data_IF_702738644213
#
_entry.id   IF_702738644213
#
_cell.length_a   1.000
_cell.length_b   1.000
_cell.length_c   1.000
_cell.angle_alpha   90.00
_cell.angle_beta   90.00
_cell.angle_gamma   90.00
#
_symmetry.space_group_name_H-M   'P 1'
#
loop_
_entity.id
_entity.type
_entity.pdbx_description
1 polymer ?
2 polymer ?
3 non-polymer ?
4 water ?
#
# COMPACT_ATOMS: atom_id res chain seq x y z
N UNK A 6 20.18 20.08 -8.88
CA UNK A 6 20.81 21.04 -9.85
C UNK A 6 20.31 20.76 -11.28
N UNK A 7 20.28 19.50 -11.73
CA UNK A 7 19.96 19.12 -13.13
C UNK A 7 18.46 19.30 -13.42
N UNK A 8 18.10 19.88 -14.55
CA UNK A 8 16.70 20.16 -14.91
C UNK A 8 16.01 18.81 -15.17
N UNK A 9 14.79 18.66 -14.68
CA UNK A 9 13.98 17.47 -15.00
C UNK A 9 13.87 16.60 -13.79
N UNK A 10 12.67 16.10 -13.54
CA UNK A 10 12.40 15.20 -12.39
C UNK A 10 11.32 14.21 -12.80
N UNK A 11 11.34 13.05 -12.16
CA UNK A 11 10.27 12.03 -12.30
C UNK A 11 9.75 11.72 -10.91
N UNK A 12 8.45 11.92 -10.74
CA UNK A 12 7.72 11.53 -9.54
C UNK A 12 6.64 10.56 -9.98
N UNK A 13 6.67 9.34 -9.45
CA UNK A 13 5.61 8.35 -9.78
C UNK A 13 4.69 8.24 -8.57
N UNK A 14 3.40 8.35 -8.82
CA UNK A 14 2.36 8.37 -7.75
C UNK A 14 1.30 7.33 -8.06
N UNK A 15 0.48 7.03 -7.04
CA UNK A 15 -0.63 6.09 -7.20
C UNK A 15 -1.97 6.78 -7.16
N UNK A 16 -3.01 6.07 -7.57
CA UNK A 16 -4.40 6.58 -7.39
C UNK A 16 -5.14 5.79 -6.31
N UNK A 17 -4.54 4.75 -5.76
CA UNK A 17 -5.29 3.77 -4.95
C UNK A 17 -6.25 3.01 -5.82
N UNK A 18 -7.16 2.26 -5.23
CA UNK A 18 -7.98 1.28 -5.99
C UNK A 18 -9.37 1.87 -6.23
N UNK A 19 -10.03 2.35 -5.19
CA UNK A 19 -11.39 2.88 -5.31
C UNK A 19 -11.32 4.25 -5.99
N UNK A 20 -12.16 4.45 -6.99
CA UNK A 20 -12.19 5.65 -7.86
C UNK A 20 -12.06 6.92 -7.03
N UNK A 21 -11.01 7.71 -7.32
CA UNK A 21 -10.74 9.10 -6.88
C UNK A 21 -10.41 9.16 -5.38
N UNK A 22 -11.31 8.66 -4.53
CA UNK A 22 -11.19 8.80 -3.07
C UNK A 22 -9.91 8.21 -2.50
N UNK A 23 -9.29 7.21 -3.13
CA UNK A 23 -8.12 6.52 -2.52
C UNK A 23 -6.81 7.13 -3.03
N UNK A 24 -6.90 8.22 -3.77
CA UNK A 24 -5.71 9.03 -4.10
C UNK A 24 -5.24 9.78 -2.84
N UNK A 25 -3.94 9.86 -2.61
CA UNK A 25 -3.42 10.66 -1.47
C UNK A 25 -3.42 12.14 -1.83
N UNK A 26 -3.45 12.98 -0.81
CA UNK A 26 -3.37 14.43 -1.03
C UNK A 26 -2.08 14.76 -1.79
N UNK A 27 -0.95 14.14 -1.46
CA UNK A 27 0.33 14.51 -2.10
C UNK A 27 0.30 14.02 -3.56
N UNK A 28 -0.30 12.87 -3.84
CA UNK A 28 -0.38 12.39 -5.24
C UNK A 28 -1.13 13.45 -6.05
N UNK A 29 -2.28 13.89 -5.56
CA UNK A 29 -3.05 14.98 -6.23
C UNK A 29 -2.19 16.23 -6.43
N UNK A 30 -1.46 16.70 -5.40
CA UNK A 30 -0.69 17.96 -5.49
C UNK A 30 0.40 17.81 -6.57
N UNK A 31 1.06 16.65 -6.70
CA UNK A 31 2.13 16.43 -7.70
C UNK A 31 1.52 16.37 -9.11
N UNK A 32 0.35 15.75 -9.25
CA UNK A 32 -0.36 15.70 -10.56
C UNK A 32 -0.68 17.15 -10.97
N UNK A 33 -1.18 17.98 -10.06
CA UNK A 33 -1.52 19.39 -10.41
C UNK A 33 -0.26 20.18 -10.76
N UNK A 34 0.87 19.94 -10.10
CA UNK A 34 2.12 20.74 -10.29
C UNK A 34 2.89 20.30 -11.53
N UNK A 35 2.65 19.10 -12.06
CA UNK A 35 3.48 18.52 -13.15
C UNK A 35 3.44 19.36 -14.42
N UNK A 36 4.54 19.36 -15.17
CA UNK A 36 4.60 19.85 -16.58
C UNK A 36 3.89 18.85 -17.49
N UNK A 37 4.02 17.56 -17.20
CA UNK A 37 3.46 16.48 -18.05
C UNK A 37 3.07 15.31 -17.15
N UNK A 38 1.90 14.73 -17.42
CA UNK A 38 1.35 13.59 -16.63
C UNK A 38 1.15 12.40 -17.57
N UNK A 39 1.64 11.24 -17.18
CA UNK A 39 1.43 9.97 -17.87
C UNK A 39 0.66 9.07 -16.90
N UNK A 40 -0.47 8.51 -17.32
CA UNK A 40 -1.31 7.74 -16.39
C UNK A 40 -1.70 6.38 -16.95
N UNK A 41 -1.92 5.44 -16.03
CA UNK A 41 -2.40 4.09 -16.34
C UNK A 41 -3.38 3.71 -15.22
N UNK A 42 -4.67 3.93 -15.42
CA UNK A 42 -5.67 3.76 -14.31
C UNK A 42 -6.71 2.76 -14.77
N UNK A 43 -7.60 2.31 -13.90
CA UNK A 43 -8.62 1.33 -14.36
C UNK A 43 -9.92 2.04 -14.69
N UNK A 44 -10.37 2.95 -13.84
CA UNK A 44 -11.77 3.40 -14.01
C UNK A 44 -11.78 4.76 -14.66
N UNK A 45 -12.83 5.04 -15.46
CA UNK A 45 -12.91 6.29 -16.21
C UNK A 45 -13.18 7.52 -15.36
N UNK A 46 -13.78 7.38 -14.17
CA UNK A 46 -14.03 8.55 -13.29
C UNK A 46 -12.69 9.06 -12.76
N UNK A 47 -11.79 8.15 -12.41
CA UNK A 47 -10.40 8.51 -12.01
C UNK A 47 -9.66 9.17 -13.17
N UNK A 48 -9.78 8.59 -14.37
CA UNK A 48 -9.17 9.23 -15.58
C UNK A 48 -9.71 10.65 -15.78
N UNK A 49 -11.02 10.82 -15.78
CA UNK A 49 -11.66 12.15 -15.99
C UNK A 49 -11.16 13.13 -14.91
N UNK A 50 -11.09 12.68 -13.66
CA UNK A 50 -10.62 13.48 -12.51
C UNK A 50 -9.18 13.96 -12.78
N UNK A 51 -8.30 13.06 -13.19
CA UNK A 51 -6.88 13.46 -13.47
C UNK A 51 -6.86 14.54 -14.55
N UNK A 52 -7.64 14.35 -15.63
CA UNK A 52 -7.64 15.30 -16.76
C UNK A 52 -8.17 16.66 -16.31
N UNK A 53 -8.98 16.76 -15.24
CA UNK A 53 -9.41 18.08 -14.71
C UNK A 53 -8.27 18.75 -13.96
N UNK A 54 -7.26 17.98 -13.54
CA UNK A 54 -6.19 18.50 -12.64
C UNK A 54 -4.94 18.93 -13.42
N UNK A 55 -4.75 18.46 -14.64
CA UNK A 55 -3.55 18.84 -15.42
C UNK A 55 -3.94 18.89 -16.90
N UNK A 56 -3.43 19.89 -17.63
CA UNK A 56 -3.81 20.13 -19.02
C UNK A 56 -2.95 19.30 -19.97
N UNK A 57 -1.91 18.61 -19.50
CA UNK A 57 -0.94 17.91 -20.38
C UNK A 57 -0.81 16.44 -19.93
N UNK A 58 -1.82 15.62 -20.19
CA UNK A 58 -1.89 14.20 -19.77
C UNK A 58 -1.82 13.29 -20.98
N UNK A 59 -1.20 12.15 -20.78
CA UNK A 59 -1.12 11.07 -21.77
C UNK A 59 -1.54 9.75 -21.14
N UNK A 60 -2.45 9.05 -21.79
CA UNK A 60 -2.91 7.73 -21.32
C UNK A 60 -1.90 6.68 -21.78
N UNK A 61 -1.21 6.04 -20.82
CA UNK A 61 -0.25 4.95 -21.12
C UNK A 61 -0.97 3.68 -21.59
N UNK A 62 -2.27 3.54 -21.34
CA UNK A 62 -3.00 2.29 -21.68
C UNK A 62 -3.01 2.06 -23.19
N UNK A 63 -2.89 3.11 -23.97
CA UNK A 63 -2.90 2.99 -25.45
C UNK A 63 -1.67 2.22 -25.96
N UNK A 64 -0.66 1.94 -25.12
CA UNK A 64 0.59 1.25 -25.54
C UNK A 64 0.52 -0.26 -25.37
N UNK A 65 -0.57 -0.79 -24.80
CA UNK A 65 -0.92 -2.22 -24.90
C UNK A 65 -1.46 -2.50 -26.29
N UNK A 66 -1.33 -3.73 -26.75
CA UNK A 66 -2.06 -4.17 -27.96
C UNK A 66 -2.20 -5.69 -27.94
N UNK A 67 -3.17 -6.19 -28.69
CA UNK A 67 -3.42 -7.63 -28.81
C UNK A 67 -2.15 -8.34 -29.29
N UNK A 68 -1.72 -9.36 -28.54
CA UNK A 68 -0.58 -10.21 -28.90
C UNK A 68 0.73 -9.45 -28.79
N UNK A 69 0.72 -8.23 -28.26
CA UNK A 69 1.96 -7.40 -28.10
C UNK A 69 2.54 -7.72 -26.72
N UNK A 70 3.82 -8.08 -26.69
CA UNK A 70 4.59 -8.41 -25.48
C UNK A 70 4.36 -7.31 -24.44
N UNK A 71 3.89 -7.64 -23.25
CA UNK A 71 3.71 -6.65 -22.15
C UNK A 71 5.07 -6.02 -21.83
N UNK A 72 6.15 -6.78 -21.92
CA UNK A 72 7.51 -6.24 -21.69
C UNK A 72 7.77 -5.08 -22.66
N UNK A 73 7.40 -5.23 -23.93
CA UNK A 73 7.60 -4.16 -24.94
C UNK A 73 6.73 -2.94 -24.57
N UNK A 74 5.49 -3.17 -24.17
CA UNK A 74 4.60 -2.09 -23.67
C UNK A 74 5.30 -1.36 -22.53
N UNK A 75 5.83 -2.10 -21.55
CA UNK A 75 6.41 -1.52 -20.30
C UNK A 75 7.66 -0.70 -20.69
N UNK A 76 8.49 -1.20 -21.59
CA UNK A 76 9.66 -0.44 -22.08
C UNK A 76 9.18 0.90 -22.66
N UNK A 77 8.12 0.87 -23.46
CA UNK A 77 7.57 2.06 -24.15
C UNK A 77 7.00 3.04 -23.10
N UNK A 78 6.22 2.54 -22.13
CA UNK A 78 5.64 3.40 -21.08
C UNK A 78 6.77 4.13 -20.35
N UNK A 79 7.77 3.39 -19.91
CA UNK A 79 8.95 3.95 -19.22
C UNK A 79 9.58 5.05 -20.10
N UNK A 80 9.83 4.75 -21.36
CA UNK A 80 10.64 5.63 -22.25
C UNK A 80 9.87 6.93 -22.53
N UNK A 81 8.54 6.87 -22.62
CA UNK A 81 7.73 8.08 -22.81
C UNK A 81 7.96 9.03 -21.65
N UNK A 82 7.99 8.53 -20.40
CA UNK A 82 8.17 9.38 -19.21
C UNK A 82 9.60 9.91 -19.19
N UNK A 83 10.59 9.07 -19.38
CA UNK A 83 12.02 9.47 -19.22
C UNK A 83 12.40 10.44 -20.36
N UNK A 84 11.85 10.29 -21.56
CA UNK A 84 12.09 11.27 -22.66
C UNK A 84 11.76 12.69 -22.20
N UNK A 85 10.66 12.89 -21.46
CA UNK A 85 10.22 14.24 -21.00
C UNK A 85 11.10 14.71 -19.84
N UNK A 86 11.56 13.80 -19.00
CA UNK A 86 12.52 14.12 -17.92
C UNK A 86 13.79 14.70 -18.56
N UNK A 87 14.30 14.02 -19.58
CA UNK A 87 15.57 14.40 -20.27
C UNK A 87 15.44 15.79 -20.92
N UNK A 88 14.22 16.22 -21.23
CA UNK A 88 13.95 17.54 -21.86
C UNK A 88 13.84 18.62 -20.77
N UNK A 89 14.04 18.23 -19.52
CA UNK A 89 14.11 19.13 -18.35
C UNK A 89 12.75 19.43 -17.75
N UNK A 90 11.75 18.56 -17.97
CA UNK A 90 10.38 18.76 -17.43
C UNK A 90 10.21 18.00 -16.11
N UNK A 91 9.34 18.52 -15.24
CA UNK A 91 8.85 17.84 -14.03
C UNK A 91 7.71 16.92 -14.47
N UNK A 92 8.03 15.64 -14.54
CA UNK A 92 7.12 14.60 -15.07
C UNK A 92 6.49 13.84 -13.90
N UNK A 93 5.21 13.57 -13.99
CA UNK A 93 4.51 12.71 -12.99
C UNK A 93 3.94 11.52 -13.76
N UNK A 94 4.28 10.33 -13.31
CA UNK A 94 3.64 9.11 -13.76
C UNK A 94 2.62 8.66 -12.73
N UNK A 95 1.50 8.16 -13.20
CA UNK A 95 0.36 7.81 -12.30
C UNK A 95 -0.06 6.38 -12.63
N UNK A 96 -0.02 5.48 -11.64
CA UNK A 96 -0.46 4.10 -11.83
C UNK A 96 -1.51 3.82 -10.77
N UNK A 97 -2.46 2.99 -11.10
CA UNK A 97 -3.49 2.74 -10.08
C UNK A 97 -2.91 1.94 -8.93
N UNK A 98 -3.59 2.07 -7.80
CA UNK A 98 -3.15 1.43 -6.55
C UNK A 98 -1.91 2.10 -6.01
N UNK A 99 -0.95 1.30 -5.60
CA UNK A 99 0.41 1.72 -5.25
C UNK A 99 1.25 1.55 -6.51
N UNK A 100 1.96 2.60 -6.97
CA UNK A 100 2.56 2.54 -8.31
C UNK A 100 3.81 1.66 -8.39
N UNK A 101 4.25 1.09 -7.25
CA UNK A 101 5.41 0.19 -7.20
C UNK A 101 5.05 -1.25 -6.83
N UNK A 102 3.77 -1.55 -6.68
CA UNK A 102 3.26 -2.89 -6.22
C UNK A 102 2.70 -3.61 -7.43
N UNK A 103 3.44 -4.62 -7.90
CA UNK A 103 3.11 -5.36 -9.11
C UNK A 103 3.05 -4.37 -10.30
N UNK A 104 4.04 -3.50 -10.43
CA UNK A 104 4.17 -2.57 -11.60
C UNK A 104 5.62 -2.60 -12.11
N UNK A 105 5.80 -2.95 -13.38
CA UNK A 105 7.13 -2.99 -14.06
C UNK A 105 7.62 -1.59 -14.45
N UNK A 106 6.85 -0.79 -15.22
CA UNK A 106 7.41 0.43 -15.82
C UNK A 106 7.79 1.56 -14.87
N UNK A 107 7.16 1.65 -13.69
CA UNK A 107 7.50 2.69 -12.69
C UNK A 107 8.92 2.46 -12.21
N UNK A 108 9.23 1.24 -11.74
CA UNK A 108 10.58 0.91 -11.26
C UNK A 108 11.61 1.16 -12.38
N UNK A 109 11.28 0.76 -13.60
CA UNK A 109 12.19 0.88 -14.76
C UNK A 109 12.50 2.37 -14.98
N UNK A 110 11.46 3.20 -15.07
CA UNK A 110 11.61 4.63 -15.42
C UNK A 110 12.35 5.38 -14.31
N UNK A 111 12.05 5.09 -13.05
CA UNK A 111 12.74 5.72 -11.91
C UNK A 111 14.21 5.32 -11.88
N UNK A 112 14.54 4.05 -12.11
CA UNK A 112 15.93 3.60 -12.07
C UNK A 112 16.74 4.26 -13.20
N UNK A 113 16.13 4.41 -14.39
CA UNK A 113 16.81 5.03 -15.56
C UNK A 113 17.07 6.51 -15.21
N UNK A 114 16.03 7.21 -14.75
CA UNK A 114 16.13 8.64 -14.35
C UNK A 114 17.22 8.80 -13.29
N UNK A 115 17.20 7.97 -12.27
CA UNK A 115 18.20 8.05 -11.17
C UNK A 115 19.61 7.83 -11.76
N UNK A 116 19.79 6.83 -12.62
CA UNK A 116 21.10 6.43 -13.18
C UNK A 116 21.68 7.57 -14.03
N UNK A 117 20.82 8.40 -14.65
CA UNK A 117 21.24 9.52 -15.54
C UNK A 117 21.35 10.83 -14.75
N UNK A 118 21.14 10.79 -13.44
CA UNK A 118 21.42 11.89 -12.51
C UNK A 118 20.23 12.83 -12.32
N UNK A 119 19.00 12.42 -12.67
CA UNK A 119 17.78 13.24 -12.42
C UNK A 119 17.18 12.90 -11.06
N UNK A 120 16.43 13.85 -10.51
CA UNK A 120 15.62 13.65 -9.29
C UNK A 120 14.54 12.62 -9.63
N UNK A 121 14.35 11.64 -8.78
CA UNK A 121 13.46 10.48 -9.07
C UNK A 121 12.88 10.00 -7.75
N UNK A 122 11.57 9.96 -7.62
CA UNK A 122 10.93 9.53 -6.36
C UNK A 122 9.65 8.77 -6.71
N UNK A 123 9.38 7.75 -5.92
CA UNK A 123 8.05 7.11 -5.92
C UNK A 123 7.32 7.51 -4.64
N UNK A 124 6.09 7.97 -4.79
CA UNK A 124 5.20 8.21 -3.64
C UNK A 124 4.33 6.99 -3.50
N UNK A 125 4.28 6.41 -2.28
CA UNK A 125 3.43 5.26 -2.07
C UNK A 125 1.94 5.58 -2.21
N UNK A 126 1.16 4.53 -2.50
CA UNK A 126 -0.29 4.61 -2.61
C UNK A 126 -0.95 3.40 -1.96
N UNK A 127 -2.26 3.42 -1.92
CA UNK A 127 -3.09 2.33 -1.39
C UNK A 127 -3.15 1.20 -2.41
N UNK A 128 -2.62 0.05 -2.05
CA UNK A 128 -2.60 -1.14 -2.92
C UNK A 128 -3.87 -1.96 -2.80
N UNK A 129 -4.04 -2.91 -3.72
CA UNK A 129 -5.12 -3.90 -3.63
C UNK A 129 -4.98 -4.71 -2.35
N UNK A 130 -3.77 -4.95 -1.87
CA UNK A 130 -3.54 -5.72 -0.62
C UNK A 130 -4.00 -4.84 0.56
N UNK A 131 -3.70 -3.55 0.54
CA UNK A 131 -4.22 -2.61 1.58
C UNK A 131 -5.74 -2.72 1.63
N UNK A 132 -6.39 -2.71 0.47
CA UNK A 132 -7.87 -2.82 0.39
C UNK A 132 -8.32 -4.16 0.98
N UNK A 133 -7.62 -5.23 0.62
CA UNK A 133 -7.91 -6.61 1.11
C UNK A 133 -7.90 -6.62 2.64
N UNK A 134 -6.89 -6.07 3.27
CA UNK A 134 -6.81 -6.07 4.75
C UNK A 134 -8.04 -5.34 5.32
N UNK A 135 -8.39 -4.21 4.71
CA UNK A 135 -9.51 -3.37 5.20
C UNK A 135 -10.84 -4.10 5.01
N UNK A 136 -11.06 -4.74 3.86
CA UNK A 136 -12.38 -5.30 3.50
C UNK A 136 -12.57 -6.68 4.12
N UNK A 137 -11.48 -7.46 4.28
CA UNK A 137 -11.60 -8.82 4.85
C UNK A 137 -11.40 -8.76 6.37
N UNK A 138 -11.08 -7.58 6.91
CA UNK A 138 -10.95 -7.36 8.37
C UNK A 138 -9.86 -8.28 8.92
N UNK A 139 -8.71 -8.23 8.28
CA UNK A 139 -7.52 -8.97 8.74
C UNK A 139 -6.36 -8.00 8.88
N UNK A 140 -5.41 -8.39 9.70
CA UNK A 140 -4.21 -7.59 9.99
C UNK A 140 -3.04 -8.46 9.56
N UNK A 141 -2.13 -8.01 8.66
CA UNK A 141 -1.01 -8.84 8.24
C UNK A 141 -0.11 -9.27 9.42
N UNK A 142 -0.09 -8.47 10.52
CA UNK A 142 0.65 -8.79 11.78
C UNK A 142 0.19 -10.12 12.39
N UNK A 143 -1.06 -10.52 12.18
CA UNK A 143 -1.68 -11.62 12.95
C UNK A 143 -2.35 -12.56 11.96
N UNK A 144 -1.66 -13.61 11.46
CA UNK A 144 -0.37 -14.10 11.97
C UNK A 144 0.83 -14.12 11.00
N UNK A 145 1.10 -12.97 10.38
CA UNK A 145 2.12 -12.83 9.34
C UNK A 145 1.49 -12.95 7.97
N UNK A 146 2.16 -12.43 6.93
CA UNK A 146 1.55 -12.35 5.58
C UNK A 146 2.58 -12.67 4.51
N UNK A 147 2.23 -13.63 3.66
CA UNK A 147 3.03 -13.99 2.45
C UNK A 147 2.25 -13.50 1.24
N UNK A 148 2.91 -12.75 0.38
CA UNK A 148 2.29 -12.09 -0.79
C UNK A 148 3.11 -12.51 -2.02
N UNK A 149 2.42 -13.08 -3.01
CA UNK A 149 3.07 -13.52 -4.26
C UNK A 149 2.22 -13.18 -5.48
N UNK A 150 2.89 -13.09 -6.62
CA UNK A 150 2.27 -13.14 -7.96
C UNK A 150 1.94 -14.61 -8.28
N UNK A 151 0.72 -14.89 -8.72
CA UNK A 151 0.20 -16.27 -8.92
C UNK A 151 1.11 -17.08 -9.86
N UNK A 152 1.58 -16.52 -10.99
CA UNK A 152 2.45 -17.27 -11.95
C UNK A 152 3.80 -17.56 -11.30
N UNK A 153 4.37 -16.56 -10.63
CA UNK A 153 5.66 -16.67 -9.92
C UNK A 153 5.53 -17.73 -8.84
N UNK A 154 4.45 -17.67 -8.06
CA UNK A 154 4.15 -18.63 -6.98
C UNK A 154 4.32 -20.07 -7.51
N UNK A 155 3.78 -20.33 -8.69
CA UNK A 155 3.82 -21.67 -9.34
C UNK A 155 5.21 -21.96 -9.92
N UNK A 156 5.73 -21.06 -10.75
CA UNK A 156 6.97 -21.32 -11.56
C UNK A 156 8.17 -21.48 -10.62
N UNK A 157 8.26 -20.70 -9.54
CA UNK A 157 9.43 -20.77 -8.64
C UNK A 157 9.08 -21.59 -7.39
N UNK A 158 7.91 -22.23 -7.36
CA UNK A 158 7.48 -23.11 -6.24
C UNK A 158 7.71 -22.34 -4.92
N UNK A 159 7.15 -21.13 -4.82
CA UNK A 159 7.32 -20.28 -3.62
C UNK A 159 6.66 -20.97 -2.43
N UNK A 160 7.28 -20.94 -1.24
CA UNK A 160 6.73 -21.65 -0.08
C UNK A 160 5.43 -21.01 0.45
N UNK A 161 4.52 -21.85 0.94
CA UNK A 161 3.36 -21.35 1.73
C UNK A 161 3.64 -21.64 3.20
N UNK A 162 3.03 -20.84 4.07
CA UNK A 162 2.96 -21.12 5.52
C UNK A 162 1.48 -21.34 5.85
N UNK A 163 1.12 -22.55 6.28
CA UNK A 163 -0.29 -22.85 6.66
C UNK A 163 -0.65 -22.08 7.94
N UNK A 164 0.32 -21.44 8.59
CA UNK A 164 0.10 -20.70 9.86
C UNK A 164 -0.02 -19.19 9.63
N UNK A 165 0.21 -18.70 8.41
CA UNK A 165 0.16 -17.25 8.10
C UNK A 165 -0.84 -16.99 6.98
N UNK A 166 -1.19 -15.73 6.81
CA UNK A 166 -1.96 -15.25 5.64
C UNK A 166 -1.19 -15.57 4.35
N UNK A 167 -1.93 -15.91 3.29
CA UNK A 167 -1.39 -15.98 1.91
C UNK A 167 -2.24 -15.06 1.03
N UNK A 168 -1.58 -14.18 0.32
CA UNK A 168 -2.24 -13.34 -0.70
C UNK A 168 -1.62 -13.60 -2.07
N UNK A 169 -2.46 -13.84 -3.08
CA UNK A 169 -2.01 -14.08 -4.47
C UNK A 169 -2.63 -13.05 -5.43
N UNK A 170 -1.77 -12.27 -6.12
CA UNK A 170 -2.14 -11.27 -7.16
C UNK A 170 -2.08 -11.93 -8.55
N UNK A 171 -2.82 -11.38 -9.52
CA UNK A 171 -2.71 -11.78 -10.97
C UNK A 171 -3.11 -13.24 -11.09
N UNK A 172 -4.12 -13.65 -10.34
CA UNK A 172 -4.65 -15.02 -10.46
C UNK A 172 -5.49 -15.16 -11.74
N UNK A 173 -5.90 -14.06 -12.39
CA UNK A 173 -6.68 -14.15 -13.64
C UNK A 173 -5.84 -14.27 -14.90
N UNK A 174 -4.51 -14.28 -14.80
CA UNK A 174 -3.63 -14.37 -16.00
C UNK A 174 -2.45 -15.29 -15.73
N UNK A 175 -2.75 -16.45 -15.16
CA UNK A 175 -1.74 -17.52 -14.88
C UNK A 175 -1.04 -17.97 -16.17
N UNK A 176 0.26 -17.68 -16.28
CA UNK A 176 1.10 -18.13 -17.41
C UNK A 176 1.01 -17.27 -18.66
N UNK A 177 0.37 -16.09 -18.61
CA UNK A 177 0.02 -15.29 -19.83
C UNK A 177 1.02 -14.13 -20.02
N UNK A 178 1.70 -14.04 -21.17
CA UNK A 178 2.83 -13.10 -21.42
C UNK A 178 2.37 -11.79 -22.05
N UNK A 179 1.22 -11.84 -22.72
CA UNK A 179 0.81 -10.76 -23.62
C UNK A 179 -0.49 -10.18 -23.09
N UNK A 180 -1.31 -9.72 -24.01
CA UNK A 180 -2.41 -8.80 -23.70
C UNK A 180 -3.50 -9.07 -24.72
N UNK A 181 -4.74 -8.83 -24.31
CA UNK A 181 -5.90 -8.82 -25.20
C UNK A 181 -6.91 -7.84 -24.62
N UNK A 182 -7.46 -6.95 -25.43
CA UNK A 182 -8.34 -5.85 -24.95
C UNK A 182 -9.58 -6.46 -24.30
N UNK A 183 -10.01 -7.64 -24.75
CA UNK A 183 -11.22 -8.35 -24.24
C UNK A 183 -10.82 -9.36 -23.14
N UNK A 184 -9.59 -9.29 -22.63
CA UNK A 184 -9.16 -10.12 -21.49
C UNK A 184 -8.78 -11.51 -21.94
N UNK A 185 -8.56 -12.41 -20.98
CA UNK A 185 -8.02 -13.78 -21.16
C UNK A 185 -9.02 -14.81 -20.65
N UNK A 186 -9.01 -16.02 -21.24
CA UNK A 186 -9.81 -17.17 -20.76
C UNK A 186 -9.20 -17.71 -19.47
N UNK A 187 -7.89 -17.55 -19.30
CA UNK A 187 -7.16 -17.98 -18.07
C UNK A 187 -7.21 -19.51 -18.03
N UNK A 188 -6.80 -20.15 -19.13
CA UNK A 188 -6.95 -21.60 -19.34
C UNK A 188 -6.02 -22.41 -18.42
N UNK A 189 -4.98 -21.79 -17.83
CA UNK A 189 -3.99 -22.49 -16.96
C UNK A 189 -4.35 -22.29 -15.48
N UNK A 190 -5.52 -21.73 -15.20
CA UNK A 190 -6.04 -21.51 -13.84
C UNK A 190 -6.01 -22.82 -13.03
N UNK A 191 -6.28 -23.97 -13.65
CA UNK A 191 -6.31 -25.26 -12.94
C UNK A 191 -4.96 -25.64 -12.34
N UNK A 192 -3.84 -25.14 -12.90
CA UNK A 192 -2.48 -25.43 -12.37
C UNK A 192 -2.38 -24.78 -10.99
N UNK A 193 -2.94 -23.59 -10.84
CA UNK A 193 -2.93 -22.86 -9.54
C UNK A 193 -3.76 -23.66 -8.53
N UNK A 194 -4.96 -24.06 -8.93
CA UNK A 194 -5.87 -24.82 -8.04
C UNK A 194 -5.19 -26.12 -7.59
N UNK A 195 -4.46 -26.82 -8.47
CA UNK A 195 -3.76 -28.07 -8.09
C UNK A 195 -2.76 -27.79 -6.96
N UNK A 196 -1.99 -26.70 -7.07
CA UNK A 196 -1.01 -26.30 -6.02
C UNK A 196 -1.76 -26.01 -4.71
N UNK A 197 -2.84 -25.21 -4.77
CA UNK A 197 -3.60 -24.88 -3.53
C UNK A 197 -4.12 -26.16 -2.89
N UNK A 198 -4.57 -27.14 -3.67
CA UNK A 198 -5.05 -28.43 -3.13
C UNK A 198 -3.89 -29.15 -2.42
N UNK A 199 -2.71 -29.19 -3.03
CA UNK A 199 -1.52 -29.88 -2.44
C UNK A 199 -1.18 -29.20 -1.12
N UNK A 200 -1.17 -27.88 -1.06
CA UNK A 200 -0.70 -27.12 0.12
C UNK A 200 -1.75 -27.13 1.24
N UNK A 201 -3.04 -27.05 0.91
CA UNK A 201 -4.10 -26.73 1.91
C UNK A 201 -5.19 -27.79 2.01
N UNK A 202 -5.40 -28.60 0.98
CA UNK A 202 -6.50 -29.58 0.97
C UNK A 202 -7.70 -29.05 0.21
N UNK A 203 -8.53 -29.96 -0.30
CA UNK A 203 -9.68 -29.66 -1.20
C UNK A 203 -10.77 -28.84 -0.48
N UNK A 204 -10.88 -28.97 0.85
CA UNK A 204 -11.95 -28.35 1.68
C UNK A 204 -11.49 -27.03 2.31
N UNK A 205 -10.25 -26.57 2.04
CA UNK A 205 -9.74 -25.34 2.69
C UNK A 205 -10.36 -24.12 2.00
N UNK A 206 -10.73 -23.07 2.76
CA UNK A 206 -11.26 -21.84 2.16
C UNK A 206 -10.25 -21.01 1.36
N UNK A 207 -10.71 -20.49 0.21
CA UNK A 207 -10.02 -19.46 -0.61
C UNK A 207 -11.02 -18.32 -0.76
N UNK A 208 -10.61 -17.09 -0.49
CA UNK A 208 -11.51 -15.92 -0.67
C UNK A 208 -11.18 -15.27 -1.99
N UNK A 209 -12.17 -15.21 -2.90
CA UNK A 209 -12.12 -14.41 -4.13
C UNK A 209 -12.43 -12.96 -3.71
N UNK A 210 -11.42 -12.11 -3.82
CA UNK A 210 -11.49 -10.70 -3.41
C UNK A 210 -11.42 -9.79 -4.63
N UNK A 211 -12.44 -8.92 -4.74
CA UNK A 211 -12.36 -7.76 -5.67
C UNK A 211 -12.82 -6.53 -4.88
N UNK A 212 -11.88 -5.64 -4.65
CA UNK A 212 -12.12 -4.33 -4.03
C UNK A 212 -13.09 -3.56 -4.93
N UNK A 213 -14.04 -2.86 -4.33
CA UNK A 213 -14.94 -1.95 -5.05
C UNK A 213 -14.10 -0.90 -5.77
N UNK A 214 -14.36 -0.69 -7.05
CA UNK A 214 -13.60 0.34 -7.80
C UNK A 214 -14.44 1.63 -7.89
N UNK A 215 -15.73 1.54 -7.73
CA UNK A 215 -16.51 2.79 -7.66
C UNK A 215 -17.08 2.94 -6.27
N UNK A 216 -17.30 4.19 -5.81
CA UNK A 216 -17.56 4.45 -4.41
C UNK A 216 -18.84 3.81 -3.86
N UNK A 217 -19.82 3.51 -4.72
CA UNK A 217 -21.12 2.94 -4.27
C UNK A 217 -21.14 1.42 -4.25
N UNK A 218 -20.10 0.77 -4.79
CA UNK A 218 -20.07 -0.70 -5.05
C UNK A 218 -19.65 -1.38 -3.76
N UNK A 219 -20.07 -2.62 -3.57
CA UNK A 219 -19.57 -3.46 -2.46
C UNK A 219 -18.39 -4.27 -2.99
N UNK A 220 -17.44 -4.62 -2.13
CA UNK A 220 -16.38 -5.53 -2.54
C UNK A 220 -16.97 -6.93 -2.74
N UNK A 221 -16.29 -7.71 -3.57
CA UNK A 221 -16.50 -9.18 -3.68
C UNK A 221 -15.63 -9.80 -2.60
N UNK A 222 -16.26 -10.52 -1.67
CA UNK A 222 -15.59 -11.28 -0.58
C UNK A 222 -16.21 -12.68 -0.57
N UNK A 223 -16.03 -13.43 -1.67
CA UNK A 223 -16.68 -14.75 -1.91
C UNK A 223 -15.72 -15.87 -1.51
N UNK A 224 -16.03 -16.54 -0.42
CA UNK A 224 -15.34 -17.75 0.08
C UNK A 224 -15.75 -18.96 -0.76
N UNK A 225 -14.78 -19.68 -1.31
CA UNK A 225 -14.97 -20.99 -2.01
C UNK A 225 -14.04 -22.01 -1.35
N UNK A 226 -14.33 -23.31 -1.44
CA UNK A 226 -13.31 -24.35 -1.10
C UNK A 226 -12.34 -24.41 -2.27
N UNK A 227 -11.13 -24.93 -2.05
CA UNK A 227 -10.18 -25.19 -3.16
C UNK A 227 -10.92 -26.01 -4.24
N UNK A 228 -11.70 -27.03 -3.82
CA UNK A 228 -12.44 -27.93 -4.73
C UNK A 228 -13.36 -27.11 -5.66
N UNK A 229 -14.05 -26.09 -5.11
CA UNK A 229 -15.06 -25.33 -5.87
C UNK A 229 -14.40 -24.54 -6.99
N UNK A 230 -13.14 -24.14 -6.84
CA UNK A 230 -12.39 -23.41 -7.92
C UNK A 230 -12.31 -24.27 -9.18
N UNK A 231 -12.63 -25.57 -9.09
CA UNK A 231 -12.57 -26.50 -10.25
C UNK A 231 -13.87 -26.42 -11.06
N UNK A 232 -14.95 -25.89 -10.48
CA UNK A 232 -16.27 -25.77 -11.16
C UNK A 232 -16.20 -24.63 -12.18
N UNK A 233 -16.57 -24.87 -13.46
CA UNK A 233 -16.31 -23.91 -14.52
C UNK A 233 -16.97 -22.56 -14.27
N UNK A 234 -18.15 -22.57 -13.64
CA UNK A 234 -18.98 -21.35 -13.39
C UNK A 234 -18.26 -20.43 -12.40
N UNK A 235 -17.46 -21.02 -11.49
CA UNK A 235 -16.67 -20.28 -10.46
C UNK A 235 -15.33 -19.84 -11.06
N UNK A 236 -14.59 -20.75 -11.67
CA UNK A 236 -13.33 -20.40 -12.36
C UNK A 236 -13.55 -19.17 -13.25
N UNK A 237 -14.71 -19.13 -13.92
CA UNK A 237 -15.15 -18.09 -14.90
C UNK A 237 -15.15 -16.69 -14.25
N UNK A 238 -15.44 -16.61 -12.95
CA UNK A 238 -15.61 -15.33 -12.21
C UNK A 238 -14.28 -14.65 -11.93
N UNK A 239 -13.15 -15.33 -12.13
CA UNK A 239 -11.80 -14.78 -11.81
C UNK A 239 -11.29 -14.00 -13.02
N UNK A 240 -11.02 -12.71 -12.85
CA UNK A 240 -10.59 -11.79 -13.90
C UNK A 240 -9.34 -11.00 -13.58
N UNK A 241 -9.14 -9.93 -14.32
CA UNK A 241 -7.92 -9.09 -14.31
C UNK A 241 -7.76 -8.33 -13.02
N UNK A 242 -8.82 -8.20 -12.21
CA UNK A 242 -8.73 -7.43 -10.93
C UNK A 242 -9.03 -8.37 -9.74
N UNK A 243 -9.01 -9.68 -9.94
CA UNK A 243 -9.23 -10.71 -8.90
C UNK A 243 -7.92 -10.96 -8.12
N UNK A 244 -8.06 -11.02 -6.81
CA UNK A 244 -6.96 -11.38 -5.88
C UNK A 244 -7.50 -12.52 -5.04
N UNK A 245 -6.64 -13.48 -4.67
CA UNK A 245 -7.04 -14.50 -3.69
C UNK A 245 -6.37 -14.29 -2.34
N UNK A 246 -7.15 -14.55 -1.31
CA UNK A 246 -6.73 -14.61 0.11
C UNK A 246 -6.99 -16.01 0.61
N UNK A 247 -5.94 -16.66 1.10
CA UNK A 247 -6.06 -18.01 1.70
C UNK A 247 -5.71 -17.87 3.18
N UNK A 248 -6.70 -18.09 4.07
CA UNK A 248 -6.47 -17.97 5.50
C UNK A 248 -5.64 -19.12 6.03
N UNK A 249 -4.98 -18.91 7.19
CA UNK A 249 -4.24 -19.98 7.84
C UNK A 249 -5.11 -21.20 8.15
N UNK A 250 -4.45 -22.36 8.19
CA UNK A 250 -5.08 -23.67 8.45
C UNK A 250 -4.94 -23.99 9.94
N UNK A 251 -3.90 -23.49 10.60
CA UNK A 251 -3.56 -23.84 11.99
C UNK A 251 -2.92 -22.65 12.71
N UNK A 252 -2.94 -22.71 14.05
CA UNK A 252 -2.20 -21.76 14.93
C UNK A 252 -0.85 -22.41 15.30
N UNK A 253 0.20 -21.61 15.29
CA UNK A 253 1.58 -22.04 15.55
C UNK A 253 1.85 -21.91 17.05
N UNK A 254 2.51 -22.90 17.63
CA UNK A 254 2.88 -22.91 19.07
C UNK A 254 4.02 -21.93 19.32
N UNK A 255 4.17 -21.48 20.56
CA UNK A 255 5.33 -20.69 21.03
C UNK A 255 6.56 -21.59 21.24
N UNK A 256 7.71 -20.99 20.98
CA UNK A 256 9.08 -21.53 21.13
C UNK A 256 9.52 -21.28 22.59
N UNK A 257 9.81 -22.33 23.37
CA UNK A 257 10.14 -22.18 24.81
C UNK A 257 11.44 -21.38 24.99
N UNK A 258 12.42 -21.57 24.12
CA UNK A 258 13.73 -20.88 24.20
C UNK A 258 13.48 -19.38 24.12
N UNK A 259 12.65 -18.93 23.17
CA UNK A 259 12.36 -17.48 23.02
C UNK A 259 11.53 -16.98 24.21
N UNK A 260 10.50 -17.72 24.64
CA UNK A 260 9.69 -17.38 25.87
C UNK A 260 10.68 -17.12 27.02
N UNK A 261 11.73 -17.95 27.14
CA UNK A 261 12.74 -17.81 28.24
C UNK A 261 13.62 -16.60 28.00
N UNK A 262 14.11 -16.42 26.78
CA UNK A 262 15.08 -15.33 26.46
C UNK A 262 14.36 -13.97 26.47
N UNK A 263 13.07 -13.93 26.16
CA UNK A 263 12.30 -12.64 26.20
C UNK A 263 11.69 -12.43 27.60
N UNK A 264 11.88 -13.38 28.52
CA UNK A 264 11.40 -13.34 29.93
C UNK A 264 9.88 -13.19 29.98
N UNK A 265 9.14 -13.97 29.17
CA UNK A 265 7.66 -14.02 29.20
C UNK A 265 7.23 -15.11 30.16
N UNK A 266 7.67 -14.98 31.42
CA UNK A 266 7.67 -16.05 32.44
C UNK A 266 6.74 -15.64 33.59
N UNK A 267 6.23 -16.60 34.38
CA UNK A 267 6.43 -18.03 34.12
C UNK A 267 5.71 -18.51 32.85
N UNK A 268 6.36 -19.43 32.13
CA UNK A 268 5.72 -20.29 31.10
C UNK A 268 4.69 -21.16 31.83
N UNK A 269 3.42 -20.95 31.54
CA UNK A 269 2.28 -21.42 32.33
C UNK A 269 1.16 -20.38 32.24
N UNK A 270 1.56 -19.10 32.30
CA UNK A 270 0.69 -17.92 32.05
C UNK A 270 0.84 -17.44 30.60
N UNK A 271 1.78 -18.00 29.81
CA UNK A 271 1.77 -17.80 28.33
C UNK A 271 0.46 -18.41 27.85
N UNK A 272 -0.40 -17.70 27.07
CA UNK A 272 -1.67 -18.29 26.64
C UNK A 272 -1.47 -19.52 25.76
N UNK A 273 -2.44 -20.45 25.78
CA UNK A 273 -2.50 -21.61 24.86
C UNK A 273 -2.33 -21.07 23.43
N UNK A 274 -1.73 -21.84 22.52
CA UNK A 274 -1.54 -21.36 21.12
C UNK A 274 -2.91 -21.09 20.47
N UNK A 275 -4.00 -21.70 20.98
CA UNK A 275 -5.38 -21.52 20.43
C UNK A 275 -5.98 -20.20 20.94
N UNK A 276 -5.40 -19.59 21.99
CA UNK A 276 -5.89 -18.34 22.61
C UNK A 276 -5.82 -17.20 21.59
N UNK A 277 -6.85 -16.36 21.47
CA UNK A 277 -6.82 -15.28 20.46
C UNK A 277 -7.21 -13.96 21.11
N UNK A 278 -6.57 -12.89 20.69
CA UNK A 278 -6.98 -11.51 21.02
C UNK A 278 -8.21 -11.25 20.15
N UNK A 279 -9.28 -10.73 20.75
CA UNK A 279 -10.50 -10.38 19.97
C UNK A 279 -10.15 -9.28 18.98
N UNK A 280 -10.62 -9.33 17.71
CA UNK A 280 -11.43 -10.42 17.19
C UNK A 280 -10.62 -11.49 16.47
N UNK A 281 -11.23 -12.66 16.30
CA UNK A 281 -10.67 -13.77 15.51
C UNK A 281 -10.84 -13.48 14.02
N UNK A 282 -9.95 -14.02 13.21
CA UNK A 282 -10.06 -14.00 11.74
C UNK A 282 -11.29 -14.83 11.35
N UNK A 283 -12.30 -14.20 10.78
CA UNK A 283 -13.60 -14.84 10.44
C UNK A 283 -13.43 -15.82 9.26
N UNK A 284 -12.33 -15.77 8.54
CA UNK A 284 -12.16 -16.57 7.29
C UNK A 284 -11.53 -17.92 7.61
N UNK A 285 -10.81 -18.03 8.72
CA UNK A 285 -10.15 -19.27 9.16
C UNK A 285 -11.21 -20.33 9.35
N UNK A 286 -10.97 -21.57 8.87
CA UNK A 286 -11.91 -22.67 9.07
C UNK A 286 -11.99 -23.04 10.55
N UNK A 287 -13.22 -23.22 11.05
CA UNK A 287 -13.49 -23.71 12.43
C UNK A 287 -12.84 -22.75 13.43
N UNK A 288 -13.03 -21.45 13.20
CA UNK A 288 -12.48 -20.38 14.09
C UNK A 288 -13.39 -20.33 15.32
N UNK A 289 -12.82 -20.45 16.55
CA UNK A 289 -13.64 -20.45 17.76
C UNK A 289 -14.18 -19.04 18.03
N UNK A 290 -15.32 -18.95 18.70
CA UNK A 290 -15.92 -17.68 19.17
C UNK A 290 -14.96 -17.09 20.22
N UNK A 291 -14.61 -15.80 20.09
CA UNK A 291 -13.70 -15.12 21.05
C UNK A 291 -14.53 -14.06 21.80
N UNK A 292 -14.40 -14.03 23.12
CA UNK A 292 -15.17 -13.10 23.98
C UNK A 292 -14.55 -11.71 23.87
N UNK A 293 -15.32 -10.69 23.40
CA UNK A 293 -14.85 -9.31 23.36
C UNK A 293 -14.79 -8.64 24.73
N UNK A 294 -15.63 -9.07 25.69
CA UNK A 294 -15.70 -8.39 27.01
C UNK A 294 -15.38 -9.40 28.11
N UNK A 295 -14.12 -9.82 28.17
CA UNK A 295 -13.56 -10.61 29.30
C UNK A 295 -13.56 -9.73 30.54
N UNK A 296 -13.50 -10.31 31.76
CA UNK A 296 -13.39 -9.51 32.98
C UNK A 296 -12.30 -8.42 32.94
N UNK A 297 -11.15 -8.72 32.34
CA UNK A 297 -10.02 -7.75 32.21
C UNK A 297 -10.44 -6.58 31.30
N UNK A 298 -11.20 -6.86 30.24
CA UNK A 298 -11.72 -5.80 29.32
C UNK A 298 -12.65 -4.91 30.15
N UNK A 299 -13.55 -5.52 30.90
CA UNK A 299 -14.57 -4.79 31.68
C UNK A 299 -13.89 -3.91 32.74
N UNK A 300 -12.82 -4.40 33.35
CA UNK A 300 -12.05 -3.64 34.37
C UNK A 300 -11.39 -2.44 33.69
N UNK A 301 -10.83 -2.61 32.49
CA UNK A 301 -10.15 -1.51 31.76
C UNK A 301 -11.19 -0.43 31.45
N UNK A 302 -12.39 -0.82 31.04
CA UNK A 302 -13.47 0.14 30.68
C UNK A 302 -13.93 0.88 31.94
N UNK A 303 -14.00 0.19 33.08
CA UNK A 303 -14.39 0.80 34.37
C UNK A 303 -13.44 1.95 34.73
N UNK A 304 -12.17 1.84 34.33
CA UNK A 304 -11.13 2.85 34.65
C UNK A 304 -11.35 4.15 33.85
N UNK A 305 -12.13 4.12 32.77
CA UNK A 305 -12.36 5.32 31.92
C UNK A 305 -12.99 6.46 32.73
N UNK A 306 -13.85 6.15 33.71
CA UNK A 306 -14.59 7.18 34.46
C UNK A 306 -13.62 8.13 35.17
N UNK A 307 -12.57 7.57 35.80
CA UNK A 307 -11.59 8.33 36.62
C UNK A 307 -10.38 8.78 35.77
N UNK A 308 -10.38 8.58 34.45
CA UNK A 308 -9.16 8.80 33.63
C UNK A 308 -8.88 10.29 33.52
N UNK A 309 -7.61 10.65 33.65
CA UNK A 309 -7.06 11.96 33.27
C UNK A 309 -5.80 11.73 32.43
N UNK A 310 -5.41 12.68 31.57
CA UNK A 310 -4.21 12.53 30.77
C UNK A 310 -3.03 12.36 31.73
N UNK A 311 -2.13 11.40 31.46
CA UNK A 311 -0.95 11.20 32.28
C UNK A 311 -0.06 12.45 32.26
N UNK A 312 0.76 12.61 33.31
CA UNK A 312 1.58 13.83 33.47
C UNK A 312 2.55 13.97 32.29
N UNK A 313 2.97 12.87 31.66
CA UNK A 313 3.98 12.86 30.57
C UNK A 313 3.35 13.03 29.18
N UNK A 314 2.02 13.06 29.13
CA UNK A 314 1.27 13.26 27.87
C UNK A 314 1.59 14.67 27.37
N UNK A 315 1.76 14.83 26.06
CA UNK A 315 2.19 16.10 25.44
C UNK A 315 1.04 16.68 24.62
N UNK A 316 0.26 17.64 25.15
CA UNK A 316 -0.84 18.20 24.39
C UNK A 316 -0.31 19.05 23.23
N UNK A 317 -1.02 19.03 22.12
CA UNK A 317 -0.77 19.95 21.00
C UNK A 317 -0.88 21.39 21.50
N UNK A 318 0.07 22.21 21.09
CA UNK A 318 0.18 23.62 21.49
C UNK A 318 0.87 24.37 20.37
N UNK A 319 0.13 24.60 19.30
CA UNK A 319 0.68 25.19 18.05
C UNK A 319 -0.12 26.45 17.75
N UNK A 320 -0.05 26.92 16.51
CA UNK A 320 -0.60 28.22 16.10
C UNK A 320 -1.12 28.04 14.69
N UNK A 321 -2.06 28.88 14.25
CA UNK A 321 -2.60 28.80 12.89
C UNK A 321 -1.41 28.98 11.93
N UNK A 322 -0.46 29.85 12.26
CA UNK A 322 0.61 30.20 11.31
C UNK A 322 1.49 28.97 11.12
N UNK A 323 1.79 28.26 12.20
CA UNK A 323 2.63 27.04 12.11
C UNK A 323 1.87 25.89 11.43
N UNK A 324 0.62 25.60 11.81
CA UNK A 324 -0.14 24.52 11.14
C UNK A 324 -0.29 24.88 9.66
N UNK A 325 -0.55 26.16 9.36
CA UNK A 325 -0.65 26.60 7.95
C UNK A 325 0.62 26.24 7.18
N UNK A 326 1.81 26.58 7.68
CA UNK A 326 3.05 26.36 6.89
C UNK A 326 3.34 24.86 6.80
N UNK A 327 3.14 24.09 7.88
CA UNK A 327 3.38 22.63 7.81
C UNK A 327 2.39 21.97 6.80
N UNK A 328 1.15 22.45 6.74
CA UNK A 328 0.17 22.00 5.72
C UNK A 328 0.66 22.37 4.32
N UNK A 329 1.12 23.61 4.14
CA UNK A 329 1.62 24.09 2.82
C UNK A 329 2.82 23.25 2.38
N UNK A 330 3.73 22.89 3.28
CA UNK A 330 4.91 22.05 2.93
C UNK A 330 4.43 20.67 2.48
N UNK A 331 3.34 20.15 3.03
CA UNK A 331 2.82 18.81 2.66
C UNK A 331 2.03 18.90 1.33
N UNK A 332 1.37 20.01 1.07
CA UNK A 332 0.33 20.06 -0.01
C UNK A 332 0.80 20.90 -1.20
N UNK A 333 1.93 21.59 -1.09
CA UNK A 333 2.44 22.49 -2.16
C UNK A 333 3.87 22.08 -2.48
N UNK A 334 4.09 21.22 -3.51
CA UNK A 334 5.43 20.78 -3.89
C UNK A 334 6.41 21.90 -4.24
N UNK A 335 5.91 23.02 -4.73
CA UNK A 335 6.74 24.21 -5.06
C UNK A 335 7.22 24.86 -3.75
N UNK A 336 6.32 25.04 -2.77
CA UNK A 336 6.67 25.55 -1.43
C UNK A 336 7.71 24.63 -0.81
N UNK A 337 7.51 23.31 -0.84
CA UNK A 337 8.47 22.32 -0.29
C UNK A 337 9.84 22.47 -0.96
N UNK A 338 9.89 22.54 -2.29
CA UNK A 338 11.16 22.69 -3.02
C UNK A 338 11.87 23.97 -2.56
N UNK A 339 11.13 25.08 -2.43
CA UNK A 339 11.67 26.39 -1.98
C UNK A 339 12.27 26.24 -0.56
N UNK A 340 11.52 25.60 0.32
CA UNK A 340 11.95 25.40 1.74
C UNK A 340 13.20 24.55 1.77
N UNK A 341 13.22 23.44 1.03
CA UNK A 341 14.39 22.52 1.00
C UNK A 341 15.60 23.25 0.40
N UNK A 342 15.40 24.24 -0.47
CA UNK A 342 16.49 24.97 -1.15
C UNK A 342 17.16 25.94 -0.18
N UNK A 343 16.38 26.53 0.75
CA UNK A 343 16.91 27.52 1.71
C UNK A 343 15.97 27.60 2.91
N UNK A 344 16.22 26.77 3.92
CA UNK A 344 15.38 26.70 5.15
C UNK A 344 15.25 28.12 5.72
N UNK A 345 16.37 28.86 5.81
CA UNK A 345 16.40 30.16 6.53
C UNK A 345 15.58 31.20 5.78
N UNK A 346 15.85 31.39 4.49
CA UNK A 346 15.14 32.37 3.65
C UNK A 346 13.64 32.05 3.70
N UNK A 347 13.27 30.78 3.53
CA UNK A 347 11.84 30.37 3.50
C UNK A 347 11.21 30.72 4.86
N UNK A 348 11.85 30.28 5.95
CA UNK A 348 11.36 30.43 7.34
C UNK A 348 11.18 31.92 7.68
N UNK A 349 12.11 32.76 7.26
CA UNK A 349 12.09 34.20 7.59
C UNK A 349 11.01 34.93 6.78
N UNK A 350 10.45 34.31 5.73
CA UNK A 350 9.41 34.93 4.86
C UNK A 350 8.00 34.44 5.24
N UNK A 351 7.87 33.45 6.13
CA UNK A 351 6.53 32.98 6.59
C UNK A 351 5.96 34.02 7.53
N UNK A 352 4.73 34.52 7.28
CA UNK A 352 4.13 35.50 8.18
C UNK A 352 3.64 34.82 9.46
N UNK A 353 3.73 35.53 10.58
CA UNK A 353 2.97 35.31 11.85
C UNK A 353 3.59 34.17 12.66
N UNK A 354 4.70 33.59 12.23
CA UNK A 354 5.39 32.57 13.05
C UNK A 354 5.88 33.24 14.32
N UNK A 355 5.82 32.52 15.44
CA UNK A 355 6.52 32.91 16.70
C UNK A 355 8.01 32.69 16.50
N UNK A 356 8.87 33.35 17.30
CA UNK A 356 10.30 33.08 17.26
C UNK A 356 10.70 31.61 17.34
N UNK A 357 10.07 30.84 18.23
CA UNK A 357 10.38 29.40 18.37
C UNK A 357 10.07 28.68 17.04
N UNK A 358 8.93 28.99 16.45
CA UNK A 358 8.43 28.32 15.21
C UNK A 358 9.40 28.66 14.08
N UNK A 359 9.77 29.93 13.97
CA UNK A 359 10.72 30.40 12.94
C UNK A 359 12.03 29.64 13.11
N UNK A 360 12.50 29.53 14.35
CA UNK A 360 13.78 28.88 14.69
C UNK A 360 13.70 27.41 14.30
N UNK A 361 12.60 26.73 14.62
CA UNK A 361 12.41 25.29 14.33
C UNK A 361 12.45 25.06 12.82
N UNK A 362 11.81 25.94 12.05
CA UNK A 362 11.77 25.80 10.56
C UNK A 362 13.16 26.06 9.98
N UNK A 363 13.87 27.07 10.49
CA UNK A 363 15.24 27.41 10.02
C UNK A 363 16.13 26.16 10.15
N UNK A 364 16.00 25.42 11.26
CA UNK A 364 16.80 24.20 11.55
C UNK A 364 16.30 23.07 10.66
N UNK A 365 14.97 22.87 10.65
CA UNK A 365 14.32 21.77 9.93
C UNK A 365 14.32 20.50 10.75
N UNK A 366 14.98 20.49 11.90
CA UNK A 366 15.10 19.30 12.80
C UNK A 366 13.71 18.83 13.19
N UNK A 367 13.40 17.56 12.93
CA UNK A 367 12.09 16.96 13.24
C UNK A 367 11.78 17.12 14.72
N UNK A 368 12.79 17.03 15.60
CA UNK A 368 12.56 17.19 17.06
C UNK A 368 12.28 18.65 17.40
N UNK A 369 12.93 19.61 16.75
CA UNK A 369 12.71 21.05 17.05
C UNK A 369 11.27 21.43 16.69
N UNK A 370 10.79 20.93 15.56
CA UNK A 370 9.40 21.19 15.08
C UNK A 370 8.42 20.58 16.09
N UNK A 371 8.73 19.38 16.57
CA UNK A 371 7.87 18.68 17.55
C UNK A 371 7.73 19.51 18.84
N UNK A 372 8.77 20.08 19.48
CA UNK A 372 8.39 20.83 20.70
C UNK A 372 8.04 22.29 20.40
N UNK A 373 8.13 22.75 19.14
CA UNK A 373 7.46 24.00 18.76
C UNK A 373 5.94 23.78 18.74
N UNK A 374 5.49 22.53 18.51
CA UNK A 374 4.06 22.25 18.22
C UNK A 374 3.39 21.49 19.36
N UNK A 375 4.16 21.00 20.35
CA UNK A 375 3.65 20.17 21.47
C UNK A 375 4.23 20.70 22.78
N UNK A 376 3.41 20.73 23.82
CA UNK A 376 3.90 21.11 25.18
C UNK A 376 4.57 19.86 25.77
N UNK A 377 5.90 19.87 25.91
CA UNK A 377 6.65 18.77 26.56
C UNK A 377 6.69 19.08 28.07
N UNK A 378 5.98 18.30 28.90
CA UNK A 378 5.99 18.53 30.36
C UNK A 378 7.39 18.29 30.96
N UNK A 379 7.70 18.93 32.10
CA UNK A 379 9.01 18.76 32.80
C UNK A 379 9.16 17.29 33.21
N UNK A 380 8.03 16.65 33.52
CA UNK A 380 7.93 15.21 33.89
C UNK A 380 8.57 14.34 32.81
N UNK A 381 8.28 14.66 31.54
CA UNK A 381 8.77 13.91 30.35
C UNK A 381 10.29 14.09 30.19
N UNK A 382 10.83 15.28 30.48
CA UNK A 382 12.18 15.72 30.05
C UNK A 382 13.20 15.29 31.12
N UNK A 383 12.73 15.15 32.36
CA UNK A 383 13.50 14.58 33.51
C UNK A 383 13.80 13.11 33.22
N UNK A 384 12.89 12.41 32.51
CA UNK A 384 13.07 11.03 32.02
C UNK A 384 13.65 11.03 30.59
N UNK A 385 13.18 11.93 29.71
CA UNK A 385 13.34 11.89 28.23
C UNK A 385 14.76 11.47 27.82
N UNK A 386 14.86 10.47 26.94
CA UNK A 386 16.13 9.85 26.45
C UNK A 386 16.59 10.53 25.14
N UNK A 387 16.06 11.72 24.81
CA UNK A 387 16.71 12.65 23.84
C UNK A 387 17.83 13.40 24.57
N UNK A 388 19.08 12.94 24.43
CA UNK A 388 20.28 13.55 25.06
C UNK A 388 20.36 15.03 24.66
N UNK A 389 19.75 15.90 25.46
CA UNK A 389 19.69 17.36 25.25
C UNK A 389 19.18 18.07 26.49
N UNK B 1 -13.49 -7.64 -15.45
CA UNK B 1 -13.24 -7.41 -16.90
C UNK B 1 -12.73 -6.00 -17.17
N UNK B 2 -12.18 -5.25 -16.19
CA UNK B 2 -11.02 -4.39 -16.48
C UNK B 2 -9.75 -5.25 -16.57
N UNK B 3 -8.87 -4.99 -17.55
CA UNK B 3 -7.61 -5.74 -17.74
C UNK B 3 -6.42 -4.79 -17.73
N UNK B 5 -2.94 -4.98 -16.46
CA UNK B 5 -1.88 -5.78 -15.87
C UNK B 5 -0.57 -5.05 -16.12
N UNK B 7 2.46 -5.72 -14.77
CA UNK B 7 3.56 -6.55 -14.31
C UNK B 7 3.51 -7.92 -15.00
N UNK B 8 4.68 -8.50 -15.25
CA UNK B 8 4.80 -9.92 -15.56
C UNK B 8 6.10 -10.44 -15.03
N UNK B 9 6.16 -11.73 -14.72
CA UNK B 9 7.37 -12.34 -14.13
C UNK B 9 8.33 -12.80 -15.23
N UNK B 10 9.62 -12.73 -14.95
CA UNK B 10 10.71 -13.40 -15.71
C UNK B 10 10.36 -14.89 -15.75
N UNK B 11 10.42 -15.47 -16.96
CA UNK B 11 9.87 -16.81 -17.27
C UNK B 11 8.60 -16.69 -18.11
N UNK B 12 7.74 -15.69 -17.85
CA UNK B 12 6.45 -15.50 -18.59
C UNK B 12 6.63 -14.41 -19.66
N UNK B 13 6.96 -13.17 -19.29
CA UNK B 13 6.93 -12.01 -20.25
C UNK B 13 8.30 -11.90 -20.95
N UNK B 14 8.27 -11.31 -22.15
CA UNK B 14 9.40 -11.27 -23.12
C UNK B 14 8.94 -10.79 -24.49
#
# INVERSE_FOLDING_TARGET
GTSTQTKAGSLTIVGTGIESIGQMTLQALSYIEAAAKVFYCVIDPATEAFILTKNKNCVDLYQYYDNGKSRLNTYTQMSELMVREVRKGLDVVGVFYGHPGVFVNPSHRALAIAKSEGYRARMLPGVSAEDCLFADLCIDPSNPGCLTYEASDFLIRDRPVSIHSHLVLFQVGCVGIADFNFTGFDNNKFGVLVDRLEQEYGAEHPVVHYIAAMMPHQDPVTDKYTVAQLREPEIAKRVGGVSTFYIPPKARKASNLDIIRRLELLPAGQVPDKKARIYPANQWEPDVPEVEPYRPSDQAAIAQLADHAPPEQYQPLATSKAMSDVMTKLALDPKALADYKADHRAFAQSVPDLTPQERAALELGDSWAIRCAMKNMPSSLLDAARESGEEASQNGFPWVIVFGVIGVIG
FPWXIXFGVIGVIG
#
